data_IF_680563372206
#
_entry.id   IF_680563372206
#
_cell.length_a   1.000
_cell.length_b   1.000
_cell.length_c   1.000
_cell.angle_alpha   90.00
_cell.angle_beta   90.00
_cell.angle_gamma   90.00
#
_symmetry.space_group_name_H-M   'P 1'
#
loop_
_entity.id
_entity.type
_entity.pdbx_description
1 polymer ?
#
# COMPACT_ATOMS: atom_id res chain seq x y z
N UNK A 1 -0.66 -11.89 7.42
CA UNK A 1 -0.16 -10.17 7.05
C UNK A 1 0.63 -10.02 7.92
N UNK A 2 1.40 -9.42 8.45
CA UNK A 2 2.27 -8.71 9.44
C UNK A 2 2.06 -7.09 9.14
N UNK A 3 2.36 -5.96 10.40
CA UNK A 3 2.28 -5.10 10.09
C UNK A 3 3.29 -4.31 10.95
N UNK A 4 4.25 -3.60 10.36
CA UNK A 4 5.19 -2.64 11.02
C UNK A 4 4.86 -1.04 10.92
N UNK A 5 4.61 -0.77 12.12
CA UNK A 5 4.09 0.51 12.18
C UNK A 5 4.94 1.29 13.25
N UNK A 6 5.00 2.99 12.23
CA UNK A 6 5.77 3.69 12.97
C UNK A 6 5.09 4.52 14.49
N UNK A 7 5.57 4.61 15.86
CA UNK A 7 5.31 5.46 17.23
C UNK A 7 4.35 6.81 16.62
N UNK A 8 3.49 6.64 17.03
CA UNK A 8 2.66 7.86 17.60
C UNK A 8 2.03 8.17 15.72
N UNK A 9 1.85 7.11 15.33
CA UNK A 9 1.46 7.23 13.72
C UNK A 9 -0.20 7.47 13.64
N UNK A 10 -1.02 8.27 13.23
CA UNK A 10 -2.48 7.88 12.95
C UNK A 10 -2.91 7.65 11.28
N UNK A 11 -3.47 6.51 11.25
CA UNK A 11 -3.33 6.40 9.72
C UNK A 11 -4.55 5.06 9.37
N UNK A 12 -5.60 5.06 8.38
CA UNK A 12 -6.42 4.14 8.45
C UNK A 12 -6.81 3.56 7.17
N UNK A 13 -6.28 2.05 7.44
CA UNK A 13 -5.71 1.35 5.87
C UNK A 13 -7.17 0.42 5.48
N UNK A 14 -8.21 0.89 4.38
CA UNK A 14 -9.13 1.55 3.99
C UNK A 14 -9.10 -0.11 2.63
N UNK A 15 -9.28 -1.33 2.98
CA UNK A 15 -9.43 -2.72 2.48
C UNK A 15 -10.71 -3.31 1.44
N UNK A 16 -10.84 -3.27 0.49
CA UNK A 16 -11.98 -3.84 -0.70
C UNK A 16 -11.78 -4.66 -1.09
N UNK A 17 -13.35 -5.61 -0.81
CA UNK A 17 -13.37 -6.98 -1.74
C UNK A 17 -13.15 -6.97 -3.10
N UNK A 18 -13.99 -5.56 -3.80
CA UNK A 18 -13.60 -5.28 -4.94
C UNK A 18 -12.52 -4.64 -5.65
N UNK A 19 -12.80 -4.25 -6.90
CA UNK A 19 -11.59 -3.50 -7.64
C UNK A 19 -11.81 -1.95 -7.32
N UNK A 20 -11.22 -0.79 -7.29
CA UNK A 20 -11.46 0.45 -7.56
C UNK A 20 -12.75 0.57 -6.22
N UNK A 21 -12.03 1.37 -5.33
CA UNK A 21 -12.71 0.99 -3.69
C UNK A 21 -14.00 0.59 -4.33
N UNK A 22 -14.70 -0.82 -4.80
CA UNK A 22 -16.09 -1.05 -4.36
C UNK A 22 -15.85 -2.69 -3.95
N UNK A 23 -16.98 -2.72 -3.26
CA UNK A 23 -17.60 -4.08 -2.46
C UNK A 23 -17.54 -3.98 -1.18
N UNK A 24 -17.52 -4.80 -0.64
CA UNK A 24 -17.12 -5.24 1.28
C UNK A 24 -16.27 -3.94 1.40
N UNK A 25 -16.62 -3.31 2.36
CA UNK A 25 -15.34 -2.32 2.80
C UNK A 25 -14.87 -3.25 4.40
N UNK A 26 -13.83 -3.03 4.37
CA UNK A 26 -12.97 -3.50 6.01
C UNK A 26 -11.94 -2.27 6.18
N UNK A 27 -12.01 -2.02 7.37
CA UNK A 27 -11.07 -0.96 7.85
C UNK A 27 -9.85 -1.46 8.69
N UNK A 28 -8.95 -1.11 8.36
CA UNK A 28 -7.84 -1.51 9.82
C UNK A 28 -7.25 0.18 10.11
N UNK A 29 -7.75 0.22 11.30
CA UNK A 29 -7.64 1.70 12.61
C UNK A 29 -6.21 1.65 12.92
N UNK A 30 -5.05 2.49 12.48
CA UNK A 30 -3.99 2.68 13.09
C UNK A 30 -3.98 4.04 13.98
N UNK A 31 -3.66 3.29 15.16
CA UNK A 31 -3.96 4.49 16.38
C UNK A 31 -2.76 4.67 16.98
N UNK A 32 -2.19 6.19 17.62
CA UNK A 32 -1.26 6.42 17.72
C UNK A 32 -1.10 5.93 19.49
N UNK A 33 -2.02 5.47 19.87
CA UNK A 33 -1.68 5.06 21.48
C UNK A 33 -1.94 3.75 21.41
N UNK A 34 -2.40 2.65 20.27
CA UNK A 34 -2.94 1.12 21.15
C UNK A 34 -2.38 0.45 19.77
N UNK A 35 -1.98 0.73 18.63
CA UNK A 35 -1.01 0.34 17.89
C UNK A 35 -2.67 -0.30 16.81
N UNK A 36 -2.44 -1.32 15.86
CA UNK A 36 -3.15 -1.85 14.82
C UNK A 36 -4.72 -1.78 15.59
N UNK A 37 -6.24 -1.32 15.38
CA UNK A 37 -7.01 -1.92 15.62
C UNK A 37 -7.95 -2.26 14.37
N UNK A 38 -9.25 -2.74 14.69
CA UNK A 38 -9.77 -3.22 13.38
C UNK A 38 -9.66 -4.52 12.75
N UNK A 39 -10.29 -4.89 11.23
CA UNK A 39 -10.44 -6.11 11.42
C UNK A 39 -9.12 -6.78 10.58
N UNK A 40 -8.77 -8.26 10.56
CA UNK A 40 -8.10 -9.02 9.68
C UNK A 40 -8.23 -8.75 8.48
N UNK A 41 -7.06 -8.60 7.51
CA UNK A 41 -6.95 -8.31 5.87
C UNK A 41 -6.42 -9.54 5.61
N UNK A 42 -7.68 -10.06 4.81
CA UNK A 42 -7.10 -11.57 4.30
C UNK A 42 -6.15 -11.19 3.00
N UNK A 43 -5.10 -11.72 2.54
CA UNK A 43 -4.29 -11.30 1.59
C UNK A 43 -4.82 -11.75 0.06
N UNK A 44 -6.02 -12.81 0.20
CA UNK A 44 -6.03 -13.14 -0.97
C UNK A 44 -7.89 -12.58 -1.20
N UNK A 45 -8.65 -11.31 -0.33
CA UNK A 45 -9.31 -10.66 -0.65
C UNK A 45 -9.04 -9.30 -0.75
N UNK A 46 -8.29 -8.89 -0.57
CA UNK A 46 -7.30 -7.48 -1.29
C UNK A 46 -7.44 -6.73 -2.69
N UNK A 47 -8.71 -7.05 -3.03
CA UNK A 47 -8.66 -5.85 -4.41
C UNK A 47 -7.77 -4.65 -4.63
N UNK A 48 -8.41 -3.55 -3.70
CA UNK A 48 -8.34 -2.30 -3.51
C UNK A 48 -7.73 -2.07 -2.36
N UNK A 49 -6.69 -1.19 -2.24
CA UNK A 49 -6.27 -0.08 -1.30
C UNK A 49 -6.41 0.68 -1.30
N UNK A 50 -6.43 1.58 -0.11
CA UNK A 50 -6.50 3.37 0.03
C UNK A 50 -5.62 3.37 1.66
N UNK A 51 -4.80 3.89 1.90
CA UNK A 51 -3.85 5.31 2.73
C UNK A 51 -4.51 6.14 2.74
N UNK A 52 -4.97 6.37 4.57
CA UNK A 52 -5.48 7.15 4.60
C UNK A 52 -4.76 7.70 5.74
N UNK A 53 -3.71 8.85 5.35
CA UNK A 53 -3.00 9.68 6.45
C UNK A 53 -2.33 10.91 6.59
N UNK A 54 -1.98 11.97 7.26
CA UNK A 54 -1.61 13.24 6.81
C UNK A 54 -0.06 12.96 6.26
N UNK A 55 -0.17 14.19 5.35
CA UNK A 55 1.22 14.83 4.56
C UNK A 55 2.75 13.81 4.88
N UNK A 56 3.28 13.50 3.92
CA UNK A 56 4.91 12.90 4.79
C UNK A 56 4.79 11.40 5.49
N UNK A 57 3.32 10.82 5.10
CA UNK A 57 3.43 8.82 5.77
C UNK A 57 3.70 8.61 4.29
N UNK A 58 4.07 7.57 4.65
CA UNK A 58 4.52 6.23 3.77
C UNK A 58 4.08 4.85 3.73
N UNK A 59 3.57 4.15 3.06
CA UNK A 59 3.51 2.80 3.48
C UNK A 59 4.35 1.93 2.25
N UNK A 60 4.49 0.83 2.57
CA UNK A 60 5.73 -0.05 2.11
C UNK A 60 5.07 -1.35 2.00
N UNK A 61 4.49 -1.94 0.54
CA UNK A 61 4.35 -3.21 0.47
C UNK A 61 5.32 -4.29 0.27
N UNK A 62 5.60 -4.99 1.29
CA UNK A 62 6.59 -5.85 1.30
C UNK A 62 5.85 -7.56 1.02
N UNK A 63 6.40 -8.12 -0.47
CA UNK A 63 6.04 -9.58 -0.30
C UNK A 63 6.71 -10.83 0.67
N UNK A 64 7.96 -10.14 0.75
CA UNK A 64 8.89 -10.63 2.18
C UNK A 64 9.18 -10.01 2.87
N UNK A 65 9.33 -11.18 4.43
CA UNK A 65 9.60 -10.83 5.58
C UNK A 65 11.08 -10.39 6.51
N UNK A 66 12.20 -10.82 5.61
CA UNK A 66 13.33 -10.91 5.71
C UNK A 66 14.43 -9.70 5.63
N UNK A 67 15.45 -9.57 6.59
CA UNK A 67 16.18 -8.39 5.97
C UNK A 67 16.48 -7.58 4.31
N UNK A 68 16.79 -9.18 3.60
CA UNK A 68 16.86 -8.65 2.72
C UNK A 68 15.52 -7.96 1.14
N UNK A 69 14.10 -8.16 2.30
CA UNK A 69 12.87 -7.72 1.63
C UNK A 69 13.28 -6.75 -0.15
N UNK A 70 14.48 -5.98 0.05
CA UNK A 70 14.77 -4.70 -1.15
C UNK A 70 14.94 -6.05 -2.30
N UNK A 71 15.53 -7.46 -2.12
CA UNK A 71 15.53 -7.72 -3.24
C UNK A 71 14.22 -8.70 -3.64
N UNK A 72 13.14 -8.82 -2.78
CA UNK A 72 11.96 -9.13 -3.09
C UNK A 72 11.57 -7.96 -4.06
N UNK A 73 10.08 -8.47 -4.54
CA UNK A 73 8.93 -7.12 -5.21
C UNK A 73 8.07 -6.66 -3.89
N UNK A 74 8.58 -5.64 -4.17
CA UNK A 74 7.88 -4.51 -3.31
C UNK A 74 7.29 -3.00 -3.80
N UNK A 75 6.38 -2.33 -3.22
CA UNK A 75 6.09 -1.33 -3.26
C UNK A 75 6.06 -0.17 -2.10
N UNK A 76 6.56 0.97 -2.31
CA UNK A 76 6.24 2.44 -1.61
C UNK A 76 5.71 3.24 -2.27
N UNK A 77 4.56 3.72 -1.27
CA UNK A 77 3.16 4.58 -1.50
C UNK A 77 3.43 6.06 -0.84
N UNK A 78 4.28 6.75 -1.02
CA UNK A 78 3.63 8.50 -0.07
C UNK A 78 2.51 9.01 -0.05
N UNK A 79 2.16 9.86 1.08
CA UNK A 79 1.21 10.46 0.76
C UNK A 79 1.75 11.99 0.53
N UNK A 80 1.77 12.48 -0.48
CA UNK A 80 2.60 13.37 -1.10
C UNK A 80 1.20 14.31 -1.49
N UNK A 81 1.50 15.83 -1.49
CA UNK A 81 0.46 17.31 -1.99
C UNK A 81 0.21 16.83 -3.47
N UNK A 82 -0.75 16.93 -3.90
CA UNK A 82 -0.95 16.90 -5.43
C UNK A 82 -1.34 15.97 -5.62
N UNK A 83 -0.64 14.46 -4.89
CA UNK A 83 -1.18 13.50 -5.47
C UNK A 83 -1.96 12.68 -4.81
N UNK A 84 -3.08 12.84 -3.71
CA UNK A 84 -4.09 12.62 -2.83
C UNK A 84 -4.99 13.25 -3.48
N UNK A 85 -5.78 12.59 -3.06
CA UNK A 85 -7.62 13.12 -3.25
C UNK A 85 -8.15 13.53 -1.47
N UNK A 86 -8.81 14.00 -1.27
CA UNK A 86 -9.61 14.46 0.35
C UNK A 86 -10.87 13.44 0.40
N UNK A 87 -11.21 12.48 1.59
CA UNK A 87 -12.40 12.08 1.73
C UNK A 87 -13.42 13.03 2.39
N UNK A 88 -14.40 12.72 2.80
CA UNK A 88 -15.33 13.51 3.07
C UNK A 88 -15.13 14.34 4.57
N UNK A 89 -13.96 13.48 5.31
CA UNK A 89 -13.54 14.05 6.82
C UNK A 89 -12.54 15.36 6.67
N UNK A 90 -11.54 15.80 5.39
CA UNK A 90 -10.78 16.84 4.93
C UNK A 90 -9.54 15.51 4.90
N UNK A 91 -9.47 14.44 5.27
CA UNK A 91 -8.20 13.71 5.05
C UNK A 91 -7.43 13.36 3.89
N UNK A 92 -6.21 13.08 3.50
CA UNK A 92 -5.91 13.05 2.78
C UNK A 92 -5.88 11.29 2.29
N UNK A 93 -5.82 10.68 1.05
CA UNK A 93 -5.79 9.34 0.89
C UNK A 93 -4.72 9.65 -0.58
N UNK A 94 -4.62 8.14 -0.66
CA UNK A 94 -4.03 7.56 -1.85
C UNK A 94 -4.72 6.48 -2.19
N UNK A 95 -5.05 6.11 -3.25
CA UNK A 95 -4.98 4.47 -3.59
C UNK A 95 -3.74 3.76 -3.81
N UNK A 96 -3.91 2.68 -4.01
CA UNK A 96 -2.58 1.66 -4.09
C UNK A 96 -2.79 0.78 -5.66
N UNK A 97 -2.29 1.95 -6.75
CA UNK A 97 -2.27 1.25 -7.99
C UNK A 97 -2.52 -0.23 -8.42
N UNK A 98 -1.13 -0.49 -7.72
CA UNK A 98 -1.12 -1.98 -7.81
C UNK A 98 -1.80 -3.18 -7.60
N UNK A 99 -2.32 -2.77 -6.45
CA UNK A 99 -3.66 -3.78 -6.42
C UNK A 99 -5.20 -3.79 -6.97
N UNK A 100 -5.35 -2.35 -7.35
CA UNK A 100 -6.53 -2.07 -8.49
C UNK A 100 -6.48 -2.91 -9.60
N UNK A 101 -6.06 -3.82 -9.78
CA UNK A 101 -6.23 -4.58 -11.12
C UNK A 101 -7.33 -5.36 -11.21
N UNK A 102 -8.05 -5.28 -12.51
CA UNK A 102 -9.01 -6.25 -12.44
C UNK A 102 -8.69 -7.54 -13.11
N UNK A 103 -7.97 -8.31 -12.51
CA UNK A 103 -7.24 -9.58 -12.88
C UNK A 103 -7.37 -10.22 -11.81
N UNK A 104 -8.22 -11.28 -11.62
CA UNK A 104 -7.17 -12.12 -10.16
C UNK A 104 -5.89 -12.35 -9.79
N UNK A 105 -5.70 -12.66 -8.42
CA UNK A 105 -4.72 -12.55 -7.94
C UNK A 105 -3.79 -14.15 -8.35
N UNK A 106 -4.53 -14.68 -9.32
CA UNK A 106 -3.64 -15.72 -9.98
C UNK A 106 -3.27 -15.57 -11.18
N UNK A 107 -4.05 -14.63 -12.02
CA UNK A 107 -4.36 -14.27 -13.44
C UNK A 107 -3.23 -13.71 -13.74
N UNK A 108 -1.57 -13.74 -14.06
CA UNK A 108 -0.63 -13.12 -14.95
C UNK A 108 -1.30 -12.62 -15.95
N UNK A 109 -1.28 -11.20 -16.17
CA UNK A 109 -0.98 -10.20 -17.36
C UNK A 109 0.12 -10.26 -18.01
N UNK A 110 0.34 -10.66 -18.97
CA UNK A 110 1.82 -10.71 -19.86
C UNK A 110 1.67 -9.42 -20.57
N UNK A 111 0.74 -8.40 -19.94
CA UNK A 111 0.67 -7.03 -20.97
C UNK A 111 1.92 -5.75 -20.88
N UNK A 112 2.95 -5.88 -21.41
CA UNK A 112 4.31 -5.00 -21.56
C UNK A 112 3.90 -3.45 -21.09
N UNK A 113 2.78 -2.87 -21.35
CA UNK A 113 2.78 -1.12 -21.18
C UNK A 113 2.38 -0.88 -19.63
N UNK A 114 2.38 -2.17 -18.95
CA UNK A 114 1.65 -2.04 -17.51
C UNK A 114 3.46 -1.88 -16.43
N UNK A 115 4.11 -2.35 -17.16
CA UNK A 115 5.47 -2.20 -16.44
C UNK A 115 6.28 -0.98 -16.28
N UNK A 116 5.40 -0.30 -16.86
CA UNK A 116 6.00 1.20 -17.13
C UNK A 116 5.49 2.65 -15.96
N UNK A 117 4.46 2.25 -15.69
CA UNK A 117 3.62 3.63 -14.99
C UNK A 117 4.26 4.35 -13.83
N UNK A 118 4.96 3.65 -13.14
CA UNK A 118 6.04 3.92 -11.88
C UNK A 118 7.46 3.69 -11.91
N UNK A 119 8.33 4.48 -11.52
CA UNK A 119 9.49 4.56 -11.23
C UNK A 119 9.88 3.06 -10.61
N UNK A 120 10.58 2.67 -11.14
CA UNK A 120 11.59 1.19 -10.85
C UNK A 120 12.72 1.38 -10.13
N UNK A 121 12.96 1.37 -8.91
CA UNK A 121 14.18 1.00 -8.08
C UNK A 121 14.74 0.37 -6.94
N UNK A 122 16.24 0.14 -6.79
CA UNK A 122 16.30 -1.21 -6.50
C UNK A 122 16.27 -1.23 -4.96
N UNK A 123 16.13 0.14 -4.64
CA UNK A 123 16.21 0.37 -2.81
C UNK A 123 15.70 1.45 -2.80
N UNK A 124 14.62 1.69 -0.96
CA UNK A 124 14.23 2.08 -0.81
C UNK A 124 14.39 3.42 -0.81
N UNK A 125 15.62 3.90 -0.98
CA UNK A 125 16.78 5.40 -0.81
C UNK A 125 16.35 6.14 -2.11
N UNK A 126 16.13 5.24 -3.53
CA UNK A 126 16.65 6.11 -4.26
C UNK A 126 15.32 6.71 -5.25
N UNK A 127 14.07 5.91 -4.55
CA UNK A 127 12.70 5.83 -4.85
C UNK A 127 12.15 8.14 -4.67
N UNK A 128 11.59 7.85 -6.11
CA UNK A 128 11.26 9.80 -5.92
C UNK A 128 10.15 9.42 -6.23
N UNK A 129 9.13 10.72 -6.28
CA UNK A 129 7.91 10.86 -5.97
C UNK A 129 6.75 9.97 -5.70
N UNK A 130 5.76 9.70 -5.63
CA UNK A 130 4.85 9.22 -4.80
C UNK A 130 4.45 8.09 -4.81
N UNK A 131 5.02 7.40 -5.55
CA UNK A 131 4.72 5.98 -5.69
C UNK A 131 6.09 5.48 -6.36
N UNK A 132 6.59 4.21 -6.00
CA UNK A 132 8.03 3.86 -6.62
C UNK A 132 8.26 2.20 -5.82
N UNK A 133 9.31 1.41 -6.52
CA UNK A 133 9.54 0.58 -5.87
C UNK A 133 10.49 -0.66 -7.15
N UNK A 134 10.32 -1.65 -6.75
CA UNK A 134 10.82 -2.86 -7.42
C UNK A 134 10.02 -3.79 -8.32
N UNK A 135 9.91 -4.27 -8.81
CA UNK A 135 9.05 -5.06 -10.25
C UNK A 135 8.29 -6.24 -9.65
N UNK A 136 7.48 -6.53 -10.08
CA UNK A 136 7.12 -7.98 -9.83
C UNK A 136 5.48 -7.82 -9.31
N UNK A 137 4.81 -9.16 -8.53
CA UNK A 137 3.85 -9.51 -8.17
C UNK A 137 3.14 -9.30 -6.81
N UNK A 138 2.68 -8.11 -6.72
CA UNK A 138 2.11 -7.63 -5.45
C UNK A 138 1.02 -8.20 -4.62
N UNK A 139 -0.01 -8.31 -5.38
CA UNK A 139 -1.63 -9.03 -5.02
C UNK A 139 -1.10 -10.23 -4.34
N UNK A 140 -2.39 -10.14 -3.99
CA UNK A 140 -2.10 -11.51 -2.87
C UNK A 140 -0.89 -12.29 -2.21
N UNK A 141 0.59 -11.49 -2.49
CA UNK A 141 1.67 -11.57 -2.24
C UNK A 141 1.90 -10.67 -1.16
N UNK A 142 1.53 -9.54 -0.77
CA UNK A 142 1.80 -8.86 0.33
C UNK A 142 1.87 -9.46 1.87
N UNK A 143 3.18 -9.87 2.25
CA UNK A 143 3.43 -10.33 3.58
C UNK A 143 3.26 -9.32 4.64
N UNK A 144 4.16 -8.10 4.72
CA UNK A 144 4.24 -6.86 5.48
C UNK A 144 3.86 -5.69 4.80
N UNK A 145 3.57 -4.42 5.70
CA UNK A 145 2.69 -3.75 5.30
C UNK A 145 3.35 -2.75 6.53
N UNK A 146 4.44 -1.90 6.17
CA UNK A 146 4.91 -0.57 7.13
C UNK A 146 4.88 0.21 6.28
N UNK A 147 3.98 1.29 7.69
CA UNK A 147 3.71 2.20 7.58
C UNK A 147 4.32 3.84 8.54
N UNK A 148 4.99 3.85 8.08
CA UNK A 148 5.79 5.45 8.82
C UNK A 148 5.48 6.53 8.37
N UNK A 149 6.32 7.60 9.08
CA UNK A 149 6.47 9.02 8.65
C UNK A 149 7.57 9.16 8.18
N UNK A 150 7.57 10.10 7.26
CA UNK A 150 8.82 10.82 6.73
C UNK A 150 9.45 11.60 7.35
N UNK A 151 10.43 11.42 7.31
CA UNK A 151 11.36 12.55 7.95
C UNK A 151 11.43 13.74 7.79
#
# INVERSE_FOLDING_TARGET
>A
MKFELSPKLRADLVCYAGINLSGERRVVDIHVVSGRQGADVPTAELKSLALIAPLGTRMILKTWDGEDWEAHPWRCIRIVKGHCFRNKEGNFVVRVPDLETLDKPDAQRTDPEREESYPLVEKLSEGTGWTFGREGDLKGRVKVIVIEKEG
#
